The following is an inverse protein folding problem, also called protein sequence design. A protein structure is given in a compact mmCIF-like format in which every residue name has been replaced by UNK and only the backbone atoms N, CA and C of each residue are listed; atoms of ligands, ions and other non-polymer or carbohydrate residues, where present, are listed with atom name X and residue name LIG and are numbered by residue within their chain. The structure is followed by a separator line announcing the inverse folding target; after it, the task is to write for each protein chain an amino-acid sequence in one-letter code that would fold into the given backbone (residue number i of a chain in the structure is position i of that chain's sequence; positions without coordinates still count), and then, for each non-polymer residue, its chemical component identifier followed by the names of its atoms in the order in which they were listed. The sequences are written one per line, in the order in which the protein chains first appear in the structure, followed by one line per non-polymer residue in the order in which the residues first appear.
data_IF_218595571375
#
_entry.id   IF_218595571375
#
_cell.length_a   1.000
_cell.length_b   1.000
_cell.length_c   1.000
_cell.angle_alpha   90.00
_cell.angle_beta   90.00
_cell.angle_gamma   90.00
#
_symmetry.space_group_name_H-M   'P 1'
#
loop_
_entity.id
_entity.type
_entity.pdbx_description
1 polymer ?
#
# COMPACT_ATOMS: atom_id res chain seq x y z
N UNK A 1 13.58 -20.31 21.22
CA UNK A 1 12.17 -19.30 20.46
C UNK A 1 12.44 -18.32 19.54
N UNK A 2 11.87 -18.71 18.63
CA UNK A 2 11.77 -17.46 17.06
C UNK A 2 11.40 -16.29 17.22
N UNK A 3 11.15 -15.27 17.55
CA UNK A 3 10.27 -14.33 17.41
C UNK A 3 9.90 -14.02 15.98
N UNK A 4 9.82 -12.71 15.84
CA UNK A 4 8.77 -12.36 14.49
C UNK A 4 10.25 -11.74 13.62
N UNK A 5 10.05 -12.62 12.14
CA UNK A 5 11.20 -11.95 11.12
C UNK A 5 10.64 -11.40 10.76
N UNK A 6 11.62 -9.92 10.39
CA UNK A 6 11.11 -8.94 9.62
C UNK A 6 10.82 -9.04 8.03
N UNK A 7 10.02 -8.20 7.42
CA UNK A 7 9.33 -6.96 7.79
C UNK A 7 8.05 -7.21 8.76
N UNK A 8 7.71 -6.73 10.10
CA UNK A 8 6.24 -7.01 10.30
C UNK A 8 5.53 -5.90 9.20
N UNK A 9 4.63 -5.95 8.41
CA UNK A 9 3.82 -4.67 8.15
C UNK A 9 2.25 -5.28 8.10
N UNK A 10 1.83 -4.34 9.31
CA UNK A 10 0.28 -4.53 9.89
C UNK A 10 -0.44 -3.50 8.82
N UNK A 11 -1.15 -4.28 8.43
CA UNK A 11 -2.44 -3.59 7.05
C UNK A 11 -1.84 -3.55 5.51
N UNK A 12 -0.94 -4.37 5.60
CA UNK A 12 -0.38 -4.16 4.00
C UNK A 12 -1.54 -5.01 2.83
N UNK A 13 -1.14 -4.96 1.85
CA UNK A 13 -2.01 -5.46 0.44
C UNK A 13 -0.56 -5.69 -0.66
N UNK A 14 -0.93 -6.48 -0.90
CA UNK A 14 -0.04 -6.65 -2.09
C UNK A 14 -0.46 -6.34 -3.16
N UNK A 15 0.16 -5.58 -4.04
CA UNK A 15 -0.54 -5.20 -5.28
C UNK A 15 -0.48 -6.48 -6.40
N UNK A 16 -1.31 -6.89 -7.40
CA UNK A 16 -2.00 -8.00 -8.12
C UNK A 16 -2.16 -7.52 -9.51
N UNK A 17 -2.57 -6.31 -9.40
CA UNK A 17 -3.33 -5.49 -10.77
C UNK A 17 -2.80 -5.31 -11.87
N UNK A 18 -2.37 -5.00 -13.11
CA UNK A 18 -1.70 -4.90 -14.30
C UNK A 18 -2.10 -3.87 -15.03
N UNK A 19 -2.58 -2.28 -14.00
CA UNK A 19 -2.92 -1.06 -14.21
C UNK A 19 -1.23 -0.07 -13.59
N UNK A 20 -0.71 -0.46 -13.12
CA UNK A 20 0.33 -0.36 -12.19
C UNK A 20 1.21 -0.73 -12.40
N UNK A 21 1.91 -1.39 -13.22
CA UNK A 21 2.93 -2.49 -13.58
C UNK A 21 4.20 -2.43 -12.46
N UNK A 22 4.59 -0.93 -12.45
CA UNK A 22 5.96 -0.79 -11.21
C UNK A 22 5.59 -1.46 -9.81
N UNK A 23 4.08 -1.37 -9.59
CA UNK A 23 3.84 -1.99 -8.27
C UNK A 23 3.90 -3.42 -8.21
N UNK A 24 3.87 -4.06 -8.92
CA UNK A 24 3.99 -5.84 -8.98
C UNK A 24 4.19 -6.28 -8.43
N UNK A 25 4.11 -7.13 -7.14
CA UNK A 25 4.58 -7.36 -6.29
C UNK A 25 4.90 -6.45 -4.48
N UNK A 26 4.72 -5.24 -4.89
CA UNK A 26 4.86 -4.48 -4.08
C UNK A 26 3.72 -4.32 -3.00
N UNK A 27 4.16 -3.99 -1.46
CA UNK A 27 2.94 -4.23 -0.78
C UNK A 27 3.19 -2.86 -0.31
N UNK A 28 1.66 -2.46 -0.63
CA UNK A 28 0.92 -0.74 -0.11
C UNK A 28 0.37 -1.02 1.44
N UNK A 29 1.06 0.24 1.97
CA UNK A 29 -0.01 0.36 3.50
C UNK A 29 0.35 2.22 3.14
N UNK A 30 -0.50 2.28 4.12
CA UNK A 30 -0.91 3.63 4.91
C UNK A 30 -0.76 4.13 6.12
N UNK A 31 -0.14 5.25 6.09
CA UNK A 31 0.03 5.84 7.52
C UNK A 31 -1.53 7.09 7.64
N UNK A 32 -2.48 6.17 9.06
CA UNK A 32 -3.56 7.05 9.26
C UNK A 32 -3.67 8.07 9.46
N UNK A 33 -3.02 9.33 10.12
CA UNK A 33 -2.87 10.42 10.59
C UNK A 33 -2.33 11.33 9.31
N UNK A 34 -1.00 11.11 8.64
CA UNK A 34 -0.86 11.42 7.54
C UNK A 34 -0.86 11.38 6.12
N UNK A 35 -1.69 10.16 6.24
CA UNK A 35 -2.08 10.52 4.80
C UNK A 35 -1.01 9.69 3.56
N UNK A 36 0.03 9.28 4.00
CA UNK A 36 1.50 8.79 3.28
C UNK A 36 0.87 7.44 2.64
N UNK A 37 0.96 7.49 1.43
CA UNK A 37 0.77 5.59 1.16
C UNK A 37 2.19 5.56 0.82
N UNK A 38 2.51 4.15 1.26
CA UNK A 38 3.77 3.69 1.17
C UNK A 38 3.87 2.59 0.34
N UNK A 39 4.62 2.17 -0.37
CA UNK A 39 5.55 1.13 -0.99
C UNK A 39 6.54 0.13 -0.25
N UNK A 40 6.42 -0.92 -0.21
CA UNK A 40 7.37 -1.88 0.57
C UNK A 40 7.56 -2.96 -0.43
N UNK A 41 9.04 -3.52 -0.85
CA UNK A 41 9.55 -4.71 -1.32
C UNK A 41 11.19 -5.25 -1.23
N UNK A 42 11.16 -6.21 -1.36
CA UNK A 42 12.20 -6.50 -1.01
C UNK A 42 13.39 -6.37 -2.46
N UNK A 43 14.44 -5.92 -2.25
CA UNK A 43 15.41 -5.25 -3.18
C UNK A 43 16.82 -6.65 -3.34
N UNK A 44 16.92 -7.31 -2.12
CA UNK A 44 18.09 -7.99 -2.13
C UNK A 44 17.21 -9.07 -1.22
N UNK A 45 17.29 -10.89 -0.61
CA UNK A 45 17.12 -11.23 0.33
C UNK A 45 17.38 -10.83 2.02
N UNK A 46 16.55 -10.34 2.45
CA UNK A 46 16.37 -9.79 3.57
C UNK A 46 16.25 -8.35 3.70
N UNK A 47 16.38 -7.72 2.68
CA UNK A 47 16.69 -6.62 2.37
C UNK A 47 15.54 -5.36 1.75
N UNK A 48 14.68 -4.85 2.12
CA UNK A 48 13.49 -4.12 2.23
C UNK A 48 13.81 -2.50 2.22
N UNK A 49 13.21 -2.42 0.85
CA UNK A 49 13.18 -0.94 0.56
C UNK A 49 11.80 -0.16 0.59
N UNK A 50 11.31 0.81 1.88
CA UNK A 50 10.43 1.49 1.81
C UNK A 50 10.30 2.75 0.79
N UNK A 51 9.47 2.83 -0.13
CA UNK A 51 9.28 4.40 -0.81
C UNK A 51 7.99 4.84 -1.04
N UNK A 52 7.47 6.06 -0.78
CA UNK A 52 7.04 6.90 -0.88
C UNK A 52 6.05 7.10 -2.25
N UNK A 53 4.68 6.25 -2.14
CA UNK A 53 4.01 6.20 -3.25
C UNK A 53 2.90 7.66 -3.49
N UNK A 54 2.67 8.28 -2.31
CA UNK A 54 1.73 9.13 -2.53
C UNK A 54 1.29 10.01 -1.25
N UNK A 55 1.10 11.08 -1.30
CA UNK A 55 0.74 11.80 -0.06
C UNK A 55 -0.80 12.01 -0.19
N UNK A 56 -1.82 11.67 -0.16
CA UNK A 56 -2.72 11.82 -0.27
C UNK A 56 -3.66 13.11 0.25
N UNK A 57 -3.02 13.70 1.42
CA UNK A 57 -3.56 13.96 2.54
C UNK A 57 -4.86 13.69 2.99
N UNK A 58 -5.43 12.49 2.97
CA UNK A 58 -6.65 12.11 3.93
C UNK A 58 -6.65 10.61 4.80
N UNK A 59 -7.59 10.57 5.65
CA UNK A 59 -7.01 9.86 6.92
C UNK A 59 -7.87 8.16 6.53
N UNK A 60 -6.27 7.59 6.20
CA UNK A 60 -6.34 6.52 5.40
C UNK A 60 -7.19 5.20 6.41
N UNK A 61 -8.12 4.92 6.84
CA UNK A 61 -8.54 4.08 7.45
C UNK A 61 -8.27 2.50 6.96
N UNK A 62 -8.57 2.53 5.60
CA UNK A 62 -8.37 0.55 5.16
C UNK A 62 -7.63 0.84 3.74
N UNK A 63 -7.13 0.10 3.04
CA UNK A 63 -7.68 -0.41 1.74
C UNK A 63 -8.20 -1.84 1.29
N UNK A 64 -8.70 -1.73 0.00
CA UNK A 64 -9.25 -2.69 -0.71
C UNK A 64 -8.78 -3.24 -2.20
N UNK A 65 -9.08 -4.65 -2.28
CA UNK A 65 -8.88 -4.32 -3.56
C UNK A 65 -10.32 -4.86 -4.19
N UNK A 66 -9.71 -5.05 -5.95
CA UNK A 66 -11.14 -5.43 -6.26
C UNK A 66 -10.78 -7.32 -6.92
N UNK A 67 -11.57 -7.60 -8.31
CA UNK A 67 -11.28 -8.85 -8.56
C UNK A 67 -10.20 -9.06 -9.35
N UNK A 68 -10.10 -7.85 -10.39
CA UNK A 68 -8.56 -7.59 -10.94
C UNK A 68 -7.03 -7.53 -9.86
N UNK A 69 -7.58 -6.97 -8.85
CA UNK A 69 -6.03 -6.72 -7.66
C UNK A 69 -5.58 -4.95 -7.82
N UNK A 70 -6.51 -4.60 -8.57
CA UNK A 70 -6.47 -2.88 -8.09
C UNK A 70 -6.65 -2.46 -6.86
N UNK A 71 -5.85 -1.01 -6.28
CA UNK A 71 -6.00 -0.66 -5.28
C UNK A 71 -7.18 0.17 -4.98
N UNK A 72 -7.60 0.34 -4.07
CA UNK A 72 -8.58 1.19 -3.24
C UNK A 72 -8.36 1.72 -2.24
N UNK A 73 -8.71 2.95 -1.55
CA UNK A 73 -8.15 3.57 -0.48
C UNK A 73 -9.44 4.31 -0.01
N UNK A 74 -9.81 3.92 1.61
CA UNK A 74 -10.56 4.03 2.04
C UNK A 74 -10.76 5.91 2.93
N UNK A 75 -11.31 6.73 3.07
CA UNK A 75 -11.10 7.83 3.57
C UNK A 75 -12.09 7.87 4.28
N UNK A 76 -11.90 8.00 5.88
CA UNK A 76 -12.51 8.00 7.04
C UNK A 76 -13.20 9.07 7.41
N UNK A 77 -12.64 10.40 6.84
CA UNK A 77 -13.30 11.97 6.99
C UNK A 77 -14.45 11.76 5.91
N UNK A 78 -14.51 11.25 4.77
CA UNK A 78 -15.88 11.44 4.53
C UNK A 78 -16.53 10.33 4.09
N UNK A 79 -16.20 9.33 4.21
CA UNK A 79 -16.61 7.87 3.66
C UNK A 79 -16.30 7.86 2.32
N UNK A 80 -15.63 8.44 1.88
CA UNK A 80 -15.27 8.15 0.14
C UNK A 80 -13.97 7.12 0.18
N UNK A 81 -14.47 6.37 -1.08
CA UNK A 81 -13.82 4.93 -1.86
C UNK A 81 -12.97 5.32 -3.06
N UNK A 82 -11.80 5.42 -3.06
CA UNK A 82 -10.73 6.29 -4.11
C UNK A 82 -10.18 4.92 -4.61
N UNK A 83 -10.25 5.28 -5.98
CA UNK A 83 -9.51 4.54 -6.80
C UNK A 83 -8.02 4.55 -6.94
N UNK A 84 -6.99 3.79 -6.55
CA UNK A 84 -5.29 4.49 -6.98
C UNK A 84 -5.55 3.88 -8.52
N UNK A 85 -4.65 4.92 -9.06
CA UNK A 85 -3.96 4.98 -10.67
C UNK A 85 -2.79 5.69 -10.63
N UNK A 86 -1.97 5.33 -11.53
CA UNK A 86 -0.99 5.37 -12.32
C UNK A 86 -1.07 6.87 -12.63
N UNK A 87 0.18 8.22 -11.94
CA UNK A 87 0.46 8.97 -12.51
C UNK A 87 0.52 9.33 -13.91
N UNK A 88 0.30 9.70 -14.91
CA UNK A 88 1.03 9.67 -16.62
C UNK A 88 2.10 10.74 -16.64
#
# INVERSE_FOLDING_TARGET
MMGLTTPIVEYSHLYRGSAMLALQGVYVFGDYLSGKVWGLREVLPGTWQRVLLLSSGKIISAFGQDASGELYLLDYTNGIVYRLVQAG
#
